data_IF_199906201623
#
_entry.id   IF_199906201623
#
_cell.length_a   1.000
_cell.length_b   1.000
_cell.length_c   1.000
_cell.angle_alpha   90.00
_cell.angle_beta   90.00
_cell.angle_gamma   90.00
#
_symmetry.space_group_name_H-M   'P 1'
#
loop_
_entity.id
_entity.type
_entity.pdbx_description
1 polymer ?
#
# COMPACT_ATOMS: atom_id res chain seq x y z
N UNK A 1 -44.54 -46.45 23.27
CA UNK A 1 -44.10 -44.89 24.06
C UNK A 1 -43.50 -43.98 23.01
N UNK A 2 -43.40 -43.23 23.43
CA UNK A 2 -42.76 -42.07 22.86
C UNK A 2 -41.11 -42.13 23.31
N UNK A 3 -40.16 -42.17 23.13
CA UNK A 3 -38.82 -41.91 23.93
C UNK A 3 -38.67 -40.63 23.79
N UNK A 4 -38.82 -39.97 25.57
CA UNK A 4 -38.26 -38.75 25.99
C UNK A 4 -36.73 -38.80 25.67
N UNK A 5 -36.36 -38.17 25.25
CA UNK A 5 -35.11 -37.58 24.52
C UNK A 5 -34.32 -37.53 26.45
N UNK A 6 -33.43 -38.00 26.37
CA UNK A 6 -32.31 -38.14 27.33
C UNK A 6 -32.12 -35.87 27.73
N UNK A 7 -32.39 -35.39 28.90
CA UNK A 7 -32.24 -33.86 28.73
C UNK A 7 -30.34 -34.08 28.69
N UNK A 8 -29.90 -32.74 28.47
CA UNK A 8 -28.50 -32.86 28.99
C UNK A 8 -28.13 -32.56 30.26
N UNK A 9 -26.43 -32.86 30.62
CA UNK A 9 -26.54 -33.00 31.82
C UNK A 9 -25.33 -32.35 32.32
N UNK A 10 -25.30 -31.63 33.76
CA UNK A 10 -25.00 -30.69 34.34
C UNK A 10 -23.41 -30.69 34.10
N UNK A 11 -23.03 -31.74 33.88
CA UNK A 11 -21.58 -31.46 33.58
C UNK A 11 -21.28 -31.74 32.18
N UNK A 12 -21.96 -31.53 31.41
CA UNK A 12 -22.27 -31.30 29.79
C UNK A 12 -22.58 -30.27 29.57
N UNK A 13 -23.14 -29.04 30.13
CA UNK A 13 -23.67 -27.54 30.11
C UNK A 13 -22.60 -26.87 30.68
N UNK A 14 -21.90 -27.42 32.19
CA UNK A 14 -20.71 -26.93 32.46
C UNK A 14 -19.35 -27.12 31.18
N UNK A 15 -19.27 -27.78 30.70
CA UNK A 15 -18.34 -27.93 29.81
C UNK A 15 -18.57 -27.34 28.30
N UNK A 16 -19.54 -27.16 28.17
CA UNK A 16 -20.20 -26.20 26.68
C UNK A 16 -19.99 -24.89 27.35
N UNK A 17 -20.47 -24.43 28.26
CA UNK A 17 -19.82 -22.95 28.56
C UNK A 17 -18.86 -22.92 28.64
N UNK A 18 -17.68 -23.81 28.84
CA UNK A 18 -16.05 -23.30 28.47
C UNK A 18 -15.79 -23.55 27.22
N UNK A 19 -16.30 -23.76 27.02
CA UNK A 19 -15.93 -23.97 25.18
C UNK A 19 -16.34 -22.81 24.37
N UNK A 20 -17.89 -22.20 24.67
CA UNK A 20 -17.97 -21.08 23.93
C UNK A 20 -17.74 -20.16 25.01
N UNK A 21 -16.78 -20.16 26.28
CA UNK A 21 -16.06 -18.95 26.49
C UNK A 21 -14.92 -18.83 25.96
N UNK A 22 -14.32 -19.97 26.16
CA UNK A 22 -12.54 -19.69 25.21
C UNK A 22 -12.52 -19.30 23.59
N UNK A 23 -13.95 -20.14 23.04
CA UNK A 23 -14.26 -19.69 21.55
C UNK A 23 -14.38 -18.14 21.07
N UNK A 24 -15.20 -17.33 21.90
CA UNK A 24 -15.93 -15.96 22.24
C UNK A 24 -14.55 -15.31 21.94
N UNK A 25 -13.72 -15.34 23.60
CA UNK A 25 -12.07 -14.87 23.14
C UNK A 25 -11.34 -14.67 21.69
N UNK A 26 -11.32 -15.92 21.10
CA UNK A 26 -10.83 -16.14 20.27
C UNK A 26 -11.15 -15.53 18.66
N UNK A 27 -12.44 -15.21 18.87
CA UNK A 27 -13.20 -15.02 17.68
C UNK A 27 -13.02 -13.55 17.60
N UNK A 28 -13.05 -12.66 18.81
CA UNK A 28 -13.15 -11.20 19.13
C UNK A 28 -11.59 -10.89 18.90
N UNK A 29 -10.82 -11.80 19.43
CA UNK A 29 -9.10 -11.26 18.83
C UNK A 29 -8.80 -11.18 17.81
N UNK A 30 -9.76 -12.66 16.77
CA UNK A 30 -9.46 -12.69 15.35
C UNK A 30 -10.16 -11.36 14.61
N UNK A 31 -11.08 -10.86 14.82
CA UNK A 31 -12.10 -9.92 14.43
C UNK A 31 -11.50 -8.56 14.56
N UNK A 32 -10.72 -8.47 15.75
CA UNK A 32 -9.35 -7.20 16.21
C UNK A 32 -8.90 -6.85 15.09
N UNK A 33 -7.65 -8.07 15.07
CA UNK A 33 -6.61 -7.84 14.34
C UNK A 33 -7.24 -7.95 12.72
N UNK A 34 -8.16 -8.56 12.25
CA UNK A 34 -8.79 -8.21 10.98
C UNK A 34 -9.32 -6.89 10.81
N UNK A 35 -9.69 -5.97 11.40
CA UNK A 35 -10.59 -4.57 11.33
C UNK A 35 -9.04 -3.69 11.77
N UNK A 36 -7.76 -4.17 12.28
CA UNK A 36 -6.80 -3.31 11.71
C UNK A 36 -5.92 -3.33 10.89
N UNK A 37 -5.99 -4.74 10.18
CA UNK A 37 -4.92 -5.46 9.09
C UNK A 37 -6.37 -4.55 7.58
N UNK A 38 -7.03 -4.37 7.84
CA UNK A 38 -8.34 -3.64 6.70
C UNK A 38 -8.37 -2.10 6.84
N UNK A 39 -8.06 -1.78 7.65
CA UNK A 39 -7.19 -0.40 8.16
C UNK A 39 -6.31 0.47 7.62
N UNK A 40 -5.40 -0.60 8.24
CA UNK A 40 -3.84 -0.64 7.46
C UNK A 40 -3.87 -0.18 6.01
N UNK A 41 -4.87 -2.03 5.43
CA UNK A 41 -4.66 -2.17 3.77
C UNK A 41 -5.21 -0.73 2.92
N UNK A 42 -6.81 -0.55 3.65
CA UNK A 42 -7.22 0.87 2.94
C UNK A 42 -6.49 2.01 2.92
N UNK A 43 -5.29 2.47 4.31
CA UNK A 43 -4.94 3.29 4.14
C UNK A 43 -3.75 3.85 2.93
N UNK A 44 -3.23 2.34 3.71
CA UNK A 44 -2.07 2.05 2.65
C UNK A 44 -2.51 2.37 0.55
N UNK A 45 -3.52 1.68 0.38
CA UNK A 45 -3.86 2.00 -1.00
C UNK A 45 -4.25 3.14 -1.15
N UNK A 46 -4.57 4.08 -0.58
CA UNK A 46 -5.01 5.21 -0.57
C UNK A 46 -3.64 6.34 -0.92
N UNK A 47 -2.49 5.85 -0.26
CA UNK A 47 -1.35 6.34 0.14
C UNK A 47 -0.70 6.23 -1.53
N UNK A 48 -0.94 4.74 -1.78
CA UNK A 48 -0.46 4.66 -3.12
C UNK A 48 -0.99 4.85 -4.47
N UNK A 49 -2.19 5.08 -3.82
CA UNK A 49 -2.92 5.70 -5.27
C UNK A 49 -2.59 7.26 -5.24
N UNK A 50 -2.58 8.00 -4.01
CA UNK A 50 -1.80 9.42 -4.40
C UNK A 50 -0.70 9.32 -4.96
N UNK A 51 0.37 8.66 -4.94
CA UNK A 51 1.89 8.79 -5.36
C UNK A 51 1.76 8.69 -6.50
N UNK A 52 0.27 7.87 -7.00
CA UNK A 52 0.44 8.12 -8.87
C UNK A 52 0.59 9.79 -9.27
N UNK A 53 0.44 10.85 -8.30
CA UNK A 53 0.39 12.10 -8.74
C UNK A 53 1.56 12.64 -9.03
N UNK A 54 2.34 11.62 -8.62
CA UNK A 54 4.32 12.02 -7.95
C UNK A 54 5.22 11.34 -9.10
N UNK A 55 4.48 10.41 -10.03
CA UNK A 55 5.18 9.46 -10.99
C UNK A 55 5.19 10.20 -12.11
N UNK A 56 5.61 11.62 -12.31
CA UNK A 56 5.50 12.05 -13.69
C UNK A 56 6.84 11.44 -14.26
N UNK A 57 7.02 12.27 -15.76
CA UNK A 57 8.21 12.13 -16.21
C UNK A 57 9.59 12.66 -15.79
N UNK A 58 9.51 13.48 -15.63
CA UNK A 58 10.02 14.63 -15.40
C UNK A 58 10.68 14.22 -13.51
N UNK A 59 10.21 13.05 -12.88
CA UNK A 59 10.29 13.07 -11.45
C UNK A 59 11.76 12.34 -11.06
N UNK A 60 12.82 12.21 -11.79
CA UNK A 60 14.18 12.25 -11.71
C UNK A 60 14.92 13.42 -11.11
N UNK A 61 14.11 14.57 -11.74
CA UNK A 61 14.79 16.07 -11.63
C UNK A 61 14.78 16.12 -9.79
N UNK A 62 13.74 15.54 -9.22
CA UNK A 62 13.22 15.82 -7.96
C UNK A 62 14.23 15.40 -6.82
N UNK A 63 15.02 14.51 -6.92
CA UNK A 63 16.40 13.97 -5.83
C UNK A 63 16.63 15.11 -4.64
N UNK A 64 16.17 14.23 -3.47
CA UNK A 64 16.32 14.57 -1.98
C UNK A 64 15.35 16.16 -1.80
N UNK A 65 14.46 16.40 -3.10
CA UNK A 65 13.31 17.53 -2.87
C UNK A 65 12.34 16.76 -2.08
N UNK A 66 11.58 17.61 -1.47
CA UNK A 66 9.96 17.79 -1.29
C UNK A 66 9.07 18.51 -1.85
N UNK A 67 8.03 17.77 -2.78
CA UNK A 67 7.02 18.65 -3.51
C UNK A 67 5.66 17.93 -3.31
N UNK A 68 4.92 19.10 -3.31
CA UNK A 68 3.54 18.65 -3.44
C UNK A 68 2.96 18.57 -4.57
N UNK A 69 2.15 17.89 -4.48
CA UNK A 69 0.98 17.46 -5.82
C UNK A 69 0.91 18.52 -6.65
N UNK A 70 0.53 19.35 -6.37
CA UNK A 70 0.14 20.44 -7.37
C UNK A 70 1.49 21.09 -8.13
N UNK A 71 3.00 21.23 -7.50
CA UNK A 71 3.97 21.60 -8.03
C UNK A 71 4.12 20.91 -9.38
N UNK A 72 4.11 19.34 -8.98
CA UNK A 72 4.34 18.14 -9.69
C UNK A 72 3.26 18.38 -11.20
N UNK A 73 2.10 18.42 -10.59
CA UNK A 73 1.39 18.44 -11.84
C UNK A 73 1.26 19.54 -13.22
N UNK A 74 1.46 20.63 -12.53
CA UNK A 74 1.00 22.28 -12.81
C UNK A 74 1.59 22.58 -14.04
N UNK A 75 2.71 21.73 -14.59
CA UNK A 75 3.44 21.68 -15.94
C UNK A 75 2.61 20.80 -17.05
N UNK A 76 1.96 19.77 -16.39
CA UNK A 76 1.45 19.16 -17.28
C UNK A 76 -0.27 19.43 -17.45
N UNK A 77 -0.87 20.04 -16.48
CA UNK A 77 -2.57 20.12 -16.41
C UNK A 77 -2.62 21.86 -15.95
N UNK A 78 -3.63 21.91 -16.84
CA UNK A 78 -4.29 23.22 -16.23
C UNK A 78 -5.21 23.38 -15.40
N UNK A 79 -5.15 23.59 -13.95
CA UNK A 79 -5.88 23.44 -12.67
C UNK A 79 -6.63 24.38 -12.30
N UNK A 80 -7.91 24.71 -13.03
CA UNK A 80 -8.33 26.45 -12.98
C UNK A 80 -9.16 26.22 -11.68
N UNK A 81 -9.63 25.12 -10.98
CA UNK A 81 -10.65 24.65 -9.74
C UNK A 81 -9.45 25.39 -8.34
N UNK A 82 -10.16 26.11 -7.57
CA UNK A 82 -9.44 26.64 -6.24
C UNK A 82 -9.55 25.39 -5.09
N UNK A 83 -10.58 24.75 -5.59
CA UNK A 83 -10.33 23.56 -4.36
C UNK A 83 -9.50 22.53 -5.14
N UNK A 84 -9.71 21.62 -6.20
CA UNK A 84 -8.60 21.03 -6.61
C UNK A 84 -6.99 20.96 -6.05
N UNK A 85 -6.87 22.63 -6.47
CA UNK A 85 -5.33 23.34 -5.95
C UNK A 85 -5.08 22.65 -4.62
N UNK A 86 -5.93 23.65 -4.05
CA UNK A 86 -5.91 23.50 -2.19
C UNK A 86 -5.24 21.91 -1.94
N UNK A 87 -6.36 20.68 -2.47
CA UNK A 87 -6.25 19.55 -2.42
C UNK A 87 -4.85 18.89 -2.73
N UNK A 88 -4.20 19.46 -3.89
CA UNK A 88 -3.31 19.08 -3.92
C UNK A 88 -1.90 19.21 -3.69
N UNK A 89 -1.91 21.04 -3.33
CA UNK A 89 -0.94 21.45 -1.85
C UNK A 89 -0.74 20.64 -1.01
N UNK A 90 -1.88 19.92 -0.66
CA UNK A 90 -1.67 19.86 0.72
C UNK A 90 -0.97 17.77 0.81
N UNK A 91 -1.37 17.71 -0.53
CA UNK A 91 -0.50 15.88 -0.64
C UNK A 91 0.51 16.16 -0.84
N UNK A 92 2.29 15.86 -0.05
CA UNK A 92 3.22 16.15 -0.52
C UNK A 92 4.02 14.59 -0.42
N UNK A 93 4.82 14.69 -0.98
CA UNK A 93 6.07 13.55 -0.65
C UNK A 93 7.55 14.19 -0.58
N UNK A 94 8.18 13.11 -0.02
CA UNK A 94 9.99 13.59 -0.49
C UNK A 94 10.18 12.81 -1.08
N UNK A 95 11.22 12.59 -2.14
CA UNK A 95 11.96 11.91 -3.36
C UNK A 95 12.97 11.72 -2.99
N UNK A 96 13.19 10.27 -3.13
CA UNK A 96 14.67 9.79 -3.21
C UNK A 96 14.99 8.61 -4.50
N UNK A 97 15.66 9.33 -5.23
CA UNK A 97 16.02 8.89 -6.37
C UNK A 97 17.52 8.07 -6.36
N UNK A 98 17.83 6.67 -6.12
CA UNK A 98 19.04 6.37 -6.61
C UNK A 98 19.53 6.08 -7.84
N UNK A 99 21.02 5.68 -7.65
CA UNK A 99 21.62 5.63 -8.96
C UNK A 99 20.57 5.09 -10.15
N UNK A 100 20.98 4.98 -10.92
CA UNK A 100 19.95 3.78 -12.34
C UNK A 100 21.15 2.51 -12.50
N UNK A 101 20.28 1.53 -12.19
CA UNK A 101 21.06 0.48 -12.14
C UNK A 101 21.19 -0.15 -13.95
N UNK A 102 22.60 0.17 -14.29
CA UNK A 102 22.27 -0.67 -15.63
C UNK A 102 22.82 -2.48 -15.62
N UNK A 103 21.45 -3.33 -16.13
CA UNK A 103 21.61 -4.55 -16.67
C UNK A 103 21.96 -4.64 -17.96
N UNK A 104 23.98 -4.84 -18.17
CA UNK A 104 24.07 -4.90 -19.09
C UNK A 104 24.53 -6.65 -19.77
N UNK A 105 23.97 -7.17 -20.58
CA UNK A 105 24.68 -8.97 -20.79
C UNK A 105 26.20 -8.90 -21.17
N UNK A 106 26.48 -9.45 -20.91
CA UNK A 106 28.40 -9.87 -20.74
C UNK A 106 28.34 -10.40 -21.97
N UNK A 107 27.48 -10.88 -22.89
CA UNK A 107 27.83 -11.06 -24.58
C UNK A 107 27.26 -9.69 -25.37
N UNK A 108 27.83 -8.95 -26.15
CA UNK A 108 27.96 -8.14 -26.89
C UNK A 108 26.73 -7.38 -27.67
N UNK A 109 25.79 -8.60 -27.57
CA UNK A 109 24.44 -8.65 -28.09
C UNK A 109 23.50 -9.56 -27.35
N UNK A 110 23.72 -9.14 -25.96
CA UNK A 110 22.58 -9.39 -25.15
C UNK A 110 21.62 -8.59 -24.56
N UNK A 111 20.38 -8.79 -23.72
CA UNK A 111 19.17 -7.87 -23.65
C UNK A 111 19.68 -7.36 -22.78
N UNK A 112 19.72 -5.13 -22.82
CA UNK A 112 20.19 -4.48 -22.10
C UNK A 112 19.03 -4.01 -21.42
N UNK A 113 19.19 -3.48 -20.45
CA UNK A 113 17.95 -2.33 -19.36
C UNK A 113 18.18 -1.46 -18.53
N UNK A 114 17.89 0.03 -18.45
CA UNK A 114 18.12 0.24 -17.54
C UNK A 114 16.52 0.78 -16.26
N UNK A 115 17.22 0.33 -14.73
CA UNK A 115 16.38 0.64 -13.97
C UNK A 115 16.73 1.93 -13.39
N UNK A 116 15.74 2.36 -13.82
CA UNK A 116 15.50 3.63 -12.28
C UNK A 116 14.39 3.76 -11.57
N UNK A 117 14.84 3.68 -10.14
CA UNK A 117 14.24 3.43 -8.95
C UNK A 117 13.89 4.55 -8.17
N UNK A 118 12.56 5.14 -8.01
CA UNK A 118 11.81 6.15 -7.45
C UNK A 118 11.22 5.71 -5.86
N UNK A 119 11.70 6.11 -4.83
CA UNK A 119 11.52 6.22 -4.06
C UNK A 119 11.07 7.46 -3.15
N UNK A 120 9.44 7.11 -2.85
CA UNK A 120 8.58 8.37 -2.26
C UNK A 120 8.18 8.31 -0.72
N UNK A 121 8.90 9.00 -0.52
CA UNK A 121 9.19 9.16 1.54
C UNK A 121 8.05 10.12 1.90
N UNK A 122 7.15 9.07 2.68
CA UNK A 122 5.78 9.61 4.04
C UNK A 122 5.91 8.04 4.89
N UNK A 123 4.70 8.85 5.20
CA UNK A 123 4.34 7.73 6.55
C UNK A 123 3.88 6.24 5.82
N UNK A 124 3.57 6.16 4.83
CA UNK A 124 4.14 4.58 3.86
C UNK A 124 4.96 4.93 3.28
N UNK A 125 5.88 4.68 3.14
CA UNK A 125 7.14 4.71 1.55
C UNK A 125 6.74 3.74 0.55
N UNK A 126 6.83 3.94 -0.52
CA UNK A 126 6.68 3.16 -1.50
C UNK A 126 8.38 3.81 -2.69
N UNK A 127 8.02 2.64 -3.64
CA UNK A 127 9.32 2.60 -4.12
C UNK A 127 8.84 2.00 -5.51
N UNK A 128 8.83 2.67 -7.11
CA UNK A 128 8.62 2.53 -8.28
C UNK A 128 9.59 2.46 -8.83
N UNK A 129 9.85 1.75 -9.82
CA UNK A 129 10.47 1.42 -10.56
C UNK A 129 10.23 1.63 -12.54
N UNK A 130 11.17 2.59 -13.07
CA UNK A 130 10.82 2.54 -14.72
C UNK A 130 12.10 1.54 -15.19
N UNK A 131 11.92 0.48 -16.64
CA UNK A 131 12.60 0.04 -16.66
C UNK A 131 12.47 0.63 -18.42
N UNK A 132 13.59 0.85 -18.63
CA UNK A 132 14.21 1.35 -20.42
C UNK A 132 15.04 -0.18 -20.68
N UNK A 133 14.45 -0.54 -21.64
CA UNK A 133 15.05 -1.97 -22.18
C UNK A 133 15.39 -1.13 -23.98
N UNK A 134 16.29 -1.54 -23.89
CA UNK A 134 17.31 -0.97 -24.74
C UNK A 134 17.94 -1.88 -26.04
N UNK A 135 17.94 -3.17 -25.54
CA UNK A 135 18.20 -4.27 -26.91
C UNK A 135 17.27 -5.17 -26.36
N UNK A 136 17.23 -6.51 -26.99
CA UNK A 136 16.30 -8.06 -26.70
C UNK A 136 17.50 -8.90 -27.21
#
# INVERSE_FOLDING_TARGET
MKKLRKAFTIIEILISVIIISFSIVYVLKIHSQNREQVIYLSERNKFALQDSLFLSDDVLKYHKEKKNAYEVLQPYFKIDDLKSREILKNISRNFFIPEPINLTSDEDNGPSAVIQEIKLKDRYSSAYFRFKISNF
#
